data_IF_570100537353
#
_entry.id   IF_570100537353
#
_cell.length_a   1.000
_cell.length_b   1.000
_cell.length_c   1.000
_cell.angle_alpha   90.00
_cell.angle_beta   90.00
_cell.angle_gamma   90.00
#
_symmetry.space_group_name_H-M   'P 1'
#
loop_
_entity.id
_entity.type
_entity.pdbx_description
1 polymer ?
#
# COMPACT_ATOMS: atom_id res chain seq x y z
N UNK A 1 -0.36 -13.66 -2.69
CA UNK A 1 -0.30 -12.71 -1.85
C UNK A 1 -1.14 -12.97 -0.53
N UNK A 2 -1.00 -12.87 0.38
CA UNK A 2 -2.17 -13.20 1.46
C UNK A 2 -2.56 -11.78 2.04
N UNK A 3 -4.27 -11.47 2.48
CA UNK A 3 -4.30 -10.26 2.70
C UNK A 3 -4.18 -10.49 4.40
N UNK A 4 -4.16 -8.79 4.52
CA UNK A 4 -3.68 -8.50 5.79
C UNK A 4 -4.80 -7.62 6.53
N UNK A 5 -4.86 -7.96 8.21
CA UNK A 5 -5.94 -6.88 9.01
C UNK A 5 -4.99 -5.91 9.14
N UNK A 6 -5.79 -4.79 9.73
CA UNK A 6 -5.43 -3.72 10.25
C UNK A 6 -4.76 -2.52 9.42
N UNK A 7 -4.97 -2.43 8.07
CA UNK A 7 -5.35 -1.43 6.87
C UNK A 7 -5.21 -0.25 7.05
N UNK A 8 -6.58 0.23 7.93
CA UNK A 8 -6.33 1.70 8.29
C UNK A 8 -4.79 2.56 9.44
N UNK A 9 -4.54 1.38 10.17
CA UNK A 9 -3.36 1.85 11.31
C UNK A 9 -2.66 1.87 10.24
N UNK A 10 -2.12 1.01 9.43
CA UNK A 10 -1.09 0.37 8.59
C UNK A 10 -0.50 1.87 7.45
N UNK A 11 -1.96 2.51 7.07
CA UNK A 11 -1.67 3.61 5.85
C UNK A 11 -1.58 4.65 7.34
N UNK A 12 -2.46 5.05 8.51
CA UNK A 12 -2.32 6.04 9.23
C UNK A 12 -0.60 5.94 9.60
N UNK A 13 -0.19 5.19 10.16
CA UNK A 13 1.21 5.05 10.48
C UNK A 13 2.44 5.52 9.30
N UNK A 14 2.01 4.79 8.01
CA UNK A 14 2.74 5.34 7.13
C UNK A 14 2.83 6.92 6.20
N UNK A 15 1.68 7.66 6.82
CA UNK A 15 0.98 8.53 6.72
C UNK A 15 1.77 9.71 7.30
N UNK A 16 2.09 9.22 8.99
CA UNK A 16 2.55 9.74 9.74
C UNK A 16 4.07 9.49 9.76
N UNK A 17 4.94 8.54 9.47
CA UNK A 17 6.36 8.26 8.84
C UNK A 17 6.62 9.17 7.73
N UNK A 18 5.61 10.12 6.68
CA UNK A 18 5.87 10.66 5.38
C UNK A 18 6.49 9.59 4.11
N UNK A 19 5.87 8.39 4.23
CA UNK A 19 5.90 7.22 3.25
C UNK A 19 5.59 7.62 1.89
N UNK A 20 5.98 8.48 0.88
CA UNK A 20 5.58 8.32 -0.33
C UNK A 20 4.80 7.27 -0.56
N UNK A 21 5.21 5.87 -0.78
CA UNK A 21 4.82 4.99 -1.01
C UNK A 21 4.57 3.75 -0.14
N UNK A 22 3.37 3.25 -0.03
CA UNK A 22 2.45 2.31 0.13
C UNK A 22 2.00 0.88 -0.86
N UNK A 23 2.45 -0.31 -0.04
CA UNK A 23 2.18 -1.21 -1.28
C UNK A 23 1.58 -2.06 -0.22
N UNK A 24 0.14 -2.71 -0.71
CA UNK A 24 -0.91 -3.94 0.04
C UNK A 24 -1.23 -5.00 -0.89
N UNK A 25 -1.56 -5.90 -0.46
CA UNK A 25 -1.69 -7.00 -1.22
C UNK A 25 -3.39 -6.57 -1.88
N UNK A 26 -3.49 -6.98 -3.08
CA UNK A 26 -4.39 -7.52 -4.16
C UNK A 26 -6.23 -7.34 -3.46
N UNK A 27 -5.55 -8.45 -2.33
CA UNK A 27 -6.85 -9.02 -1.65
C UNK A 27 -7.48 -7.75 -0.49
N UNK A 28 -6.67 -6.78 0.08
CA UNK A 28 -6.79 -5.21 1.02
C UNK A 28 -7.50 -3.96 -0.31
N UNK A 29 -7.26 -4.49 -1.03
CA UNK A 29 -7.93 -3.32 -2.14
C UNK A 29 -9.88 -3.19 -1.89
N UNK A 30 -10.37 -3.48 -1.36
CA UNK A 30 -11.66 -3.48 -0.80
C UNK A 30 -11.52 -2.66 0.50
N UNK A 31 -10.83 -3.33 1.50
CA UNK A 31 -10.79 -2.58 2.61
C UNK A 31 -10.18 -1.42 2.66
N UNK A 32 -8.87 -1.39 1.42
CA UNK A 32 -8.94 0.48 1.15
C UNK A 32 -9.52 1.17 0.55
N UNK A 33 -10.80 0.94 -0.69
CA UNK A 33 -11.54 1.96 -1.05
C UNK A 33 -12.52 2.19 0.12
N UNK A 34 -12.79 1.36 1.12
CA UNK A 34 -13.98 1.63 2.40
C UNK A 34 -13.66 2.61 3.15
N UNK A 35 -12.01 3.12 2.72
CA UNK A 35 -11.28 4.43 4.01
C UNK A 35 -11.79 5.31 3.89
N UNK A 36 -12.10 6.44 4.31
CA UNK A 36 -12.44 7.49 4.37
C UNK A 36 -11.10 8.14 3.33
N UNK A 37 -11.15 9.47 3.01
CA UNK A 37 -10.45 10.21 2.48
C UNK A 37 -9.39 10.41 2.82
N UNK A 38 -9.77 11.63 3.51
CA UNK A 38 -8.31 11.78 4.24
C UNK A 38 -7.03 10.79 4.76
N UNK A 39 -7.76 9.31 4.80
CA UNK A 39 -6.81 8.21 5.26
C UNK A 39 -6.06 7.87 3.77
N UNK A 40 -6.79 7.72 2.71
CA UNK A 40 -6.17 7.71 1.22
C UNK A 40 -5.57 8.71 0.51
N UNK A 41 -5.78 10.23 1.11
CA UNK A 41 -4.92 11.11 0.52
C UNK A 41 -3.20 11.27 1.39
N UNK A 42 -2.36 11.92 0.10
CA UNK A 42 -0.68 11.90 0.52
C UNK A 42 -0.10 10.72 0.41
N UNK A 43 -0.83 9.51 0.00
CA UNK A 43 -0.20 8.39 0.02
C UNK A 43 -0.39 7.74 -1.40
N UNK A 44 0.82 7.39 -2.64
CA UNK A 44 1.09 6.62 -3.19
C UNK A 44 0.68 4.76 -3.03
N UNK A 45 -0.70 4.82 -3.34
CA UNK A 45 -1.04 3.44 -3.06
C UNK A 45 -0.85 2.29 -3.95
N UNK A 46 0.05 1.56 -3.77
CA UNK A 46 0.09 -0.24 -4.81
C UNK A 46 -0.33 -1.31 -4.63
N UNK A 47 -1.03 -1.71 -5.19
CA UNK A 47 -1.78 -3.32 -4.83
C UNK A 47 -1.01 -4.33 -5.73
N UNK A 48 -0.31 -5.49 -5.24
CA UNK A 48 0.20 -6.46 -5.86
C UNK A 48 -1.12 -7.79 -5.49
N UNK A 49 -0.34 -9.26 -6.69
CA UNK A 49 -0.80 -10.45 -6.45
C UNK A 49 0.82 -11.29 -5.43
N UNK A 50 1.62 -10.40 -6.50
CA UNK A 50 2.71 -11.58 -5.83
C UNK A 50 4.16 -10.80 -5.70
N UNK A 51 5.02 -11.50 -5.41
CA UNK A 51 6.31 -10.73 -4.88
C UNK A 51 6.83 -9.98 -6.00
N UNK A 52 7.13 -10.59 -7.38
CA UNK A 52 7.79 -9.77 -8.46
C UNK A 52 7.39 -8.61 -8.81
N UNK A 53 6.10 -8.48 -8.46
CA UNK A 53 5.36 -6.70 -8.61
C UNK A 53 6.22 -6.00 -7.18
N UNK A 54 6.28 -6.49 -6.37
CA UNK A 54 6.95 -5.86 -4.92
C UNK A 54 8.56 -5.11 -5.51
N UNK A 55 9.03 -6.31 -6.13
CA UNK A 55 10.61 -6.05 -6.14
C UNK A 55 10.80 -5.13 -7.50
N UNK A 56 9.70 -5.10 -8.20
CA UNK A 56 10.10 -4.22 -9.41
C UNK A 56 9.57 -2.65 -8.73
N UNK A 57 8.53 -2.59 -8.41
CA UNK A 57 8.28 -1.32 -7.75
C UNK A 57 9.13 -0.52 -6.98
N UNK A 58 10.30 -1.12 -5.82
CA UNK A 58 11.13 -1.08 -5.07
C UNK A 58 12.48 -1.20 -5.38
N UNK A 59 12.70 -1.94 -6.75
CA UNK A 59 13.84 -1.88 -7.49
C UNK A 59 13.93 -1.56 -8.98
N UNK A 60 12.75 -1.90 -9.70
CA UNK A 60 12.61 -1.33 -10.87
C UNK A 60 13.28 -0.46 -11.75
N UNK A 61 14.13 0.16 -10.88
CA UNK A 61 14.96 1.52 -11.24
C UNK A 61 16.46 1.84 -11.21
N UNK A 62 16.83 0.24 -11.04
CA UNK A 62 18.13 -0.04 -10.65
C UNK A 62 18.52 -0.28 -12.01
N UNK A 63 19.20 0.16 -12.78
CA UNK A 63 19.92 -0.65 -14.30
C UNK A 63 21.33 -0.78 -13.61
#
# INVERSE_FOLDING_TARGET
>A
MLPIGGVKEKILAAKRAQASIVILPRGNQRDFDELPDYVKQDVQMHFVQDYSEVYKIVFGNVE
#
